data_IF_525226909449
#
_entry.id   IF_525226909449
#
_cell.length_a   1.000
_cell.length_b   1.000
_cell.length_c   1.000
_cell.angle_alpha   90.00
_cell.angle_beta   90.00
_cell.angle_gamma   90.00
#
_symmetry.space_group_name_H-M   'P 1'
#
loop_
_entity.id
_entity.type
_entity.pdbx_description
1 polymer ?
#
# COMPACT_ATOMS: atom_id res chain seq x y z
N UNK A 1 -27.60 -2.52 -7.37
CA UNK A 1 -26.63 -2.46 -8.73
C UNK A 1 -25.55 -2.21 -7.70
N UNK A 2 -24.02 -3.60 -7.62
CA UNK A 2 -23.12 -2.87 -7.12
C UNK A 2 -22.36 -1.83 -7.04
N UNK A 3 -22.24 -0.82 -6.27
CA UNK A 3 -20.97 0.22 -6.88
C UNK A 3 -19.94 -0.37 -6.69
N UNK A 4 -19.32 -0.22 -8.44
CA UNK A 4 -17.86 -0.50 -7.92
C UNK A 4 -17.03 0.03 -6.54
N UNK A 5 -15.68 -0.57 -7.17
CA UNK A 5 -14.68 0.09 -5.87
C UNK A 5 -14.61 1.94 -5.84
N UNK A 6 -14.92 3.02 -6.74
CA UNK A 6 -14.70 4.28 -7.41
C UNK A 6 -13.37 4.03 -8.00
N UNK A 7 -13.00 5.42 -8.28
CA UNK A 7 -11.90 5.76 -8.72
C UNK A 7 -10.12 5.56 -8.02
N UNK A 8 -9.84 4.99 -8.29
CA UNK A 8 -7.88 4.82 -7.59
C UNK A 8 -7.89 6.43 -7.42
N UNK A 9 -7.01 6.83 -5.62
CA UNK A 9 -6.72 8.07 -5.62
C UNK A 9 -5.78 8.72 -6.24
N UNK A 10 -5.93 9.72 -6.12
CA UNK A 10 -5.09 11.04 -7.24
C UNK A 10 -3.82 10.62 -6.76
N UNK A 11 -2.49 10.46 -7.39
CA UNK A 11 -1.20 10.34 -7.07
C UNK A 11 -0.89 8.80 -7.20
N UNK A 12 -2.05 8.41 -6.71
CA UNK A 12 -1.53 6.87 -6.33
C UNK A 12 -0.52 5.70 -6.85
N UNK A 13 -1.30 5.64 -8.01
CA UNK A 13 -0.09 4.72 -9.21
C UNK A 13 1.14 4.98 -9.08
N UNK A 14 1.47 5.88 -9.24
CA UNK A 14 3.27 5.86 -9.27
C UNK A 14 3.80 6.86 -7.86
N UNK A 15 3.43 6.42 -6.82
CA UNK A 15 3.36 6.72 -5.30
C UNK A 15 4.58 5.44 -5.16
N UNK A 16 5.43 5.85 -4.55
CA UNK A 16 6.30 4.19 -4.37
C UNK A 16 5.34 3.81 -3.26
N UNK A 17 5.47 2.30 -3.41
CA UNK A 17 4.93 1.68 -2.34
C UNK A 17 5.13 1.32 -1.17
N UNK A 18 7.05 1.55 -0.83
CA UNK A 18 7.12 1.11 0.21
C UNK A 18 8.59 2.34 0.52
N UNK A 19 9.06 2.22 1.97
CA UNK A 19 10.37 2.81 1.91
C UNK A 19 11.68 2.18 1.68
N UNK A 20 12.59 2.97 0.92
CA UNK A 20 13.48 2.13 0.45
C UNK A 20 14.81 1.16 1.82
N UNK A 21 14.30 1.91 2.69
CA UNK A 21 14.96 1.40 4.12
C UNK A 21 14.18 1.01 5.56
N UNK A 22 14.40 0.79 6.59
CA UNK A 22 13.21 1.15 7.77
C UNK A 22 13.84 2.38 8.18
N UNK A 23 12.47 3.34 9.17
CA UNK A 23 12.98 4.21 9.45
C UNK A 23 13.09 4.00 11.01
N UNK A 24 14.54 4.16 11.45
CA UNK A 24 14.89 4.14 12.89
C UNK A 24 14.78 2.65 12.77
N UNK A 25 15.13 1.83 11.94
CA UNK A 25 15.42 0.48 11.84
C UNK A 25 14.01 -0.71 12.68
N UNK A 26 12.90 0.32 12.50
CA UNK A 26 11.87 -0.41 12.84
C UNK A 26 10.42 -0.22 12.03
N UNK A 27 10.53 0.94 11.65
CA UNK A 27 9.50 1.09 10.93
C UNK A 27 9.97 1.19 9.33
N UNK A 28 8.40 -0.09 8.84
CA UNK A 28 8.51 0.43 7.32
C UNK A 28 7.38 1.23 6.98
N UNK A 29 7.74 1.93 6.45
CA UNK A 29 6.88 3.54 5.90
C UNK A 29 6.20 2.63 4.19
N UNK A 30 4.71 2.76 3.76
CA UNK A 30 4.36 2.03 2.89
C UNK A 30 2.97 2.92 2.78
N UNK A 31 2.60 3.14 1.33
CA UNK A 31 1.42 3.55 0.98
C UNK A 31 0.19 2.66 1.43
N UNK A 32 -0.80 3.05 1.01
CA UNK A 32 -2.33 1.95 1.41
C UNK A 32 -2.19 1.04 0.39
N UNK A 33 -2.37 0.06 0.74
CA UNK A 33 -2.39 -1.04 -0.28
C UNK A 33 -3.64 -1.25 -1.06
N UNK A 34 -4.49 -1.46 -2.28
CA UNK A 34 -5.93 -1.40 -2.56
C UNK A 34 -6.10 -2.88 -2.77
N UNK A 35 -7.99 -3.13 -2.55
CA UNK A 35 -8.16 -4.67 -2.94
C UNK A 35 -7.65 -4.72 -4.05
N UNK A 36 -7.93 -6.09 -4.45
CA UNK A 36 -7.99 -6.62 -5.82
C UNK A 36 -9.34 -6.27 -6.66
N UNK A 37 -10.22 -5.50 -6.14
CA UNK A 37 -11.82 -5.24 -7.13
C UNK A 37 -10.63 -3.91 -7.71
N UNK A 38 -10.02 -3.30 -7.20
CA UNK A 38 -9.07 -2.14 -8.17
C UNK A 38 -8.33 -2.37 -9.32
N UNK A 39 -7.85 -4.13 -9.12
CA UNK A 39 -6.77 -4.17 -10.20
C UNK A 39 -6.77 -3.83 -11.29
N UNK A 40 -8.09 -4.17 -11.87
CA UNK A 40 -8.49 -3.93 -13.16
C UNK A 40 -8.38 -2.26 -13.48
N UNK A 41 -8.33 -1.35 -12.93
CA UNK A 41 -8.25 0.05 -13.22
C UNK A 41 -6.69 -0.08 -12.98
N UNK A 42 -5.88 -0.74 -12.87
CA UNK A 42 -4.42 -0.22 -12.86
C UNK A 42 -3.14 -1.02 -13.31
N UNK A 43 -2.23 -0.26 -13.95
CA UNK A 43 -1.40 -1.26 -14.95
C UNK A 43 -0.76 -2.72 -13.37
N UNK A 44 0.07 -3.45 -13.92
CA UNK A 44 0.29 -4.74 -12.94
C UNK A 44 1.58 -4.49 -12.46
N UNK A 45 2.82 -3.12 -13.04
CA UNK A 45 3.62 -2.50 -12.41
C UNK A 45 3.60 -1.68 -11.13
N UNK A 46 2.27 -1.09 -11.25
CA UNK A 46 1.43 -0.08 -10.48
C UNK A 46 0.77 -1.26 -8.95
N UNK A 47 0.40 -2.09 -9.40
CA UNK A 47 -0.30 -2.83 -8.09
C UNK A 47 0.17 -3.05 -6.71
N UNK A 48 -0.08 -3.17 -6.06
CA UNK A 48 0.41 -3.01 -4.76
C UNK A 48 -0.84 -3.54 -3.72
N UNK A 49 -1.22 -5.06 -3.84
CA UNK A 49 -2.30 -5.79 -3.01
C UNK A 49 -1.53 -5.96 -1.49
N UNK A 50 -2.93 -6.05 -0.44
CA UNK A 50 -2.28 -6.74 1.11
C UNK A 50 -1.23 -7.86 1.01
N UNK A 51 -1.62 -8.88 0.00
CA UNK A 51 -0.84 -9.87 0.20
C UNK A 51 0.71 -9.73 -0.26
N UNK A 52 0.74 -8.93 -1.05
CA UNK A 52 2.54 -8.52 -1.61
C UNK A 52 3.15 -7.44 -0.31
N UNK A 53 2.32 -6.76 0.20
CA UNK A 53 2.36 -6.28 1.55
C UNK A 53 3.00 -7.35 2.60
N UNK A 54 2.52 -8.10 3.07
CA UNK A 54 2.82 -9.41 3.68
C UNK A 54 3.76 -10.01 3.42
N UNK A 55 4.12 -10.43 2.01
CA UNK A 55 5.34 -10.81 1.80
C UNK A 55 6.63 -9.96 1.99
N UNK A 56 6.58 -8.46 1.38
CA UNK A 56 7.58 -7.85 2.00
C UNK A 56 8.18 -7.77 3.36
N UNK A 57 6.83 -7.48 4.41
CA UNK A 57 7.40 -7.50 5.93
C UNK A 57 8.01 -8.81 6.80
N UNK A 58 7.22 -10.21 5.65
CA UNK A 58 8.04 -11.60 5.83
C UNK A 58 9.83 -10.98 5.21
N UNK A 59 10.32 -10.63 4.21
CA UNK A 59 11.77 -10.61 3.98
C UNK A 59 12.06 -9.65 5.34
N UNK A 60 11.81 -8.57 5.46
CA UNK A 60 12.34 -7.63 6.92
C UNK A 60 12.05 -8.13 8.05
N UNK A 61 11.82 -9.22 8.52
CA UNK A 61 11.38 -9.97 9.87
C UNK A 61 10.90 -8.74 11.16
N UNK A 62 9.95 -8.24 10.20
CA UNK A 62 9.27 -7.17 11.46
C UNK A 62 8.40 -7.51 11.30
N UNK A 63 7.25 -7.20 12.49
CA UNK A 63 6.12 -8.04 13.02
C UNK A 63 5.13 -6.49 12.84
N UNK A 64 4.04 -6.33 12.10
CA UNK A 64 2.92 -5.32 12.38
C UNK A 64 2.17 -5.12 13.72
N UNK A 65 2.91 -3.79 14.53
CA UNK A 65 1.81 -3.48 15.27
C UNK A 65 0.77 -2.60 14.31
N UNK A 66 -0.50 -3.27 14.08
CA UNK A 66 -1.41 -2.72 12.81
C UNK A 66 -2.00 -1.97 14.54
N UNK A 67 -1.32 -0.94 14.49
CA UNK A 67 -1.76 0.12 14.99
C UNK A 67 -3.05 1.32 14.05
N UNK A 68 -2.35 2.00 13.23
CA UNK A 68 -3.03 3.20 12.33
C UNK A 68 -3.13 2.58 10.86
N UNK A 69 -3.73 2.25 9.92
CA UNK A 69 -3.69 2.20 8.72
C UNK A 69 -4.43 4.12 8.86
N UNK A 70 -3.07 4.97 9.01
CA UNK A 70 -3.54 6.06 8.53
C UNK A 70 -3.80 6.35 7.22
N UNK A 71 -5.10 6.67 6.95
CA UNK A 71 -5.72 7.27 5.65
C UNK A 71 -4.93 8.29 5.54
N UNK A 72 -3.99 8.27 4.83
CA UNK A 72 -2.90 9.29 4.75
C UNK A 72 -3.50 9.76 3.15
N UNK A 73 -4.31 10.40 3.18
CA UNK A 73 -5.22 11.25 2.30
C UNK A 73 -4.64 12.50 1.93
N UNK A 74 -3.98 13.04 2.88
CA UNK A 74 -2.86 14.14 2.87
C UNK A 74 -1.57 13.49 3.16
N UNK A 75 -0.60 13.83 2.37
CA UNK A 75 0.74 14.08 2.17
C UNK A 75 1.25 14.15 1.10
N UNK A 76 1.28 14.94 0.32
CA UNK A 76 1.88 15.93 -0.46
C UNK A 76 1.04 17.17 -1.55
#
# INVERSE_FOLDING_TARGET
MSRGPGPIPNRWLYCPRKSESLIADKFLAFKTPLKDAFESQMPIECCFTPEMLFQVMKTYKVSIALGEMLESTKIV
#
